data_IF_144659421349
#
_entry.id   IF_144659421349
#
_cell.length_a   1.000
_cell.length_b   1.000
_cell.length_c   1.000
_cell.angle_alpha   90.00
_cell.angle_beta   90.00
_cell.angle_gamma   90.00
#
_symmetry.space_group_name_H-M   'P 1'
#
loop_
_entity.id
_entity.type
_entity.pdbx_description
1 polymer ?
#
# COMPACT_ATOMS: atom_id res chain seq x y z
N UNK A 1 -3.93 -0.20 9.69
CA UNK A 1 -3.95 -1.41 8.67
C UNK A 1 -5.26 -1.51 8.01
N UNK A 2 -6.34 -1.05 9.25
CA UNK A 2 -7.88 -1.27 9.02
C UNK A 2 -8.33 0.13 7.67
N UNK A 3 -8.80 0.16 6.97
CA UNK A 3 -9.56 1.36 6.63
C UNK A 3 -9.29 2.22 6.94
N UNK A 4 -10.56 2.46 7.98
CA UNK A 4 -9.88 3.78 9.09
C UNK A 4 -9.03 4.57 9.52
N UNK A 5 -8.04 3.47 9.76
CA UNK A 5 -6.43 4.36 10.31
C UNK A 5 -6.17 4.75 8.94
N UNK A 6 -6.05 4.01 7.81
CA UNK A 6 -5.78 4.55 6.73
C UNK A 6 -6.17 5.72 6.04
N UNK A 7 -7.57 5.92 6.20
CA UNK A 7 -8.46 6.94 6.04
C UNK A 7 -7.79 8.28 7.05
N UNK A 8 -7.47 7.81 8.03
CA UNK A 8 -7.25 8.88 8.75
C UNK A 8 -5.66 9.66 8.40
N UNK A 9 -4.96 8.77 8.38
CA UNK A 9 -3.40 9.12 7.87
C UNK A 9 -3.17 9.50 6.65
N UNK A 10 -3.71 8.81 5.56
CA UNK A 10 -4.14 9.44 4.26
C UNK A 10 -4.71 11.26 4.04
N UNK A 11 -5.28 11.37 4.87
CA UNK A 11 -5.91 12.63 5.17
C UNK A 11 -4.99 13.39 5.66
N UNK A 12 -4.40 12.89 6.97
CA UNK A 12 -3.42 13.95 7.86
C UNK A 12 -2.04 14.06 6.75
N UNK A 13 -1.67 13.29 5.88
CA UNK A 13 -0.52 13.34 5.17
C UNK A 13 -0.88 14.06 4.02
N UNK A 14 -1.72 14.16 3.42
CA UNK A 14 -2.50 15.27 2.68
C UNK A 14 -2.67 16.58 3.12
N UNK A 15 -3.19 16.85 4.34
CA UNK A 15 -3.41 18.13 5.01
C UNK A 15 -1.68 18.52 5.13
N UNK A 16 -0.93 17.94 5.86
CA UNK A 16 0.43 18.41 5.84
C UNK A 16 1.21 18.29 4.67
N UNK A 17 0.74 17.75 3.43
CA UNK A 17 1.74 17.96 2.56
C UNK A 17 1.00 18.40 1.44
N UNK A 18 0.33 19.69 1.27
CA UNK A 18 -0.19 20.54 0.07
C UNK A 18 0.13 20.06 -1.11
N UNK A 19 -0.68 19.47 -2.05
CA UNK A 19 0.32 19.38 -3.78
C UNK A 19 0.99 18.52 -4.12
N UNK A 20 1.45 18.16 -3.09
CA UNK A 20 2.80 16.54 -2.87
C UNK A 20 1.48 15.54 -3.25
N UNK A 21 2.69 14.47 -4.30
CA UNK A 21 2.27 13.36 -4.69
C UNK A 21 2.21 12.17 -3.59
N UNK A 22 0.97 11.42 -2.89
CA UNK A 22 1.32 10.78 -2.00
C UNK A 22 1.58 9.53 -2.69
N UNK A 23 2.26 8.84 -2.36
CA UNK A 23 2.81 6.94 -2.70
C UNK A 23 2.76 6.08 -1.87
N UNK A 24 1.20 5.21 -1.59
CA UNK A 24 1.00 4.58 -0.46
C UNK A 24 1.96 3.07 -1.43
N UNK A 25 2.75 2.50 0.01
CA UNK A 25 3.16 1.41 -0.81
C UNK A 25 2.12 0.54 0.62
N UNK A 26 1.49 -0.75 0.00
CA UNK A 26 0.37 -0.95 1.08
C UNK A 26 1.13 -3.02 1.03
N UNK A 27 0.95 -3.36 2.34
CA UNK A 27 0.86 -4.78 2.60
C UNK A 27 -0.32 -5.03 3.70
N UNK A 28 -1.16 -5.45 2.53
CA UNK A 28 -2.78 -6.16 3.86
C UNK A 28 -2.62 -7.21 4.46
N UNK A 29 -3.20 -6.95 5.89
CA UNK A 29 -2.96 -8.03 7.02
C UNK A 29 -4.18 -8.73 7.09
N UNK A 30 -3.87 -10.21 7.16
CA UNK A 30 -4.89 -11.05 7.40
C UNK A 30 -5.62 -10.96 5.40
N UNK A 31 -6.50 -12.37 5.65
CA UNK A 31 -7.14 -12.41 4.86
C UNK A 31 -8.38 -12.15 4.95
N UNK A 32 -8.79 -12.59 6.58
CA UNK A 32 -10.38 -12.30 6.58
C UNK A 32 -10.02 -10.80 6.94
N UNK A 33 -9.22 -10.30 7.42
CA UNK A 33 -9.87 -8.49 7.08
C UNK A 33 -9.98 -8.02 5.65
N UNK A 34 -9.14 -8.64 5.00
CA UNK A 34 -8.88 -8.13 3.26
C UNK A 34 -10.33 -8.35 2.22
N UNK A 35 -11.10 -9.74 3.25
CA UNK A 35 -12.50 -9.86 2.97
C UNK A 35 -13.65 -9.24 3.13
N UNK A 36 -13.47 -9.14 4.45
CA UNK A 36 -14.54 -8.15 5.24
C UNK A 36 -14.40 -6.94 4.96
N UNK A 37 -13.65 -6.03 4.89
CA UNK A 37 -13.10 -4.74 4.64
C UNK A 37 -12.82 -4.46 3.14
N UNK A 38 -13.12 -5.77 2.11
CA UNK A 38 -13.09 -5.58 0.54
C UNK A 38 -13.26 -3.72 0.32
N UNK A 39 -14.23 -3.60 0.20
CA UNK A 39 -14.98 -2.42 -0.52
C UNK A 39 -14.49 -1.00 0.03
N UNK A 40 -14.30 -1.38 1.33
CA UNK A 40 -13.39 -0.35 1.96
C UNK A 40 -12.24 0.38 1.74
N UNK A 41 -11.00 -1.02 1.72
CA UNK A 41 -10.27 -0.72 1.19
C UNK A 41 -9.86 -0.30 -0.22
N UNK A 42 -10.55 -0.55 -1.20
CA UNK A 42 -10.57 0.01 -2.39
C UNK A 42 -11.16 1.49 -2.71
N UNK A 43 -12.04 1.54 -1.55
CA UNK A 43 -12.35 3.20 -1.43
C UNK A 43 -11.31 4.29 -1.02
N UNK A 44 -10.75 3.76 0.09
CA UNK A 44 -9.93 4.75 1.16
C UNK A 44 -8.68 4.67 0.49
N UNK A 45 -8.35 3.21 -0.66
CA UNK A 45 -7.02 4.15 -1.43
C UNK A 45 -7.35 4.77 -2.50
N UNK A 46 -8.63 4.12 -3.32
CA UNK A 46 -8.55 5.08 -4.49
C UNK A 46 -8.90 6.72 -4.23
N UNK A 47 -9.26 7.30 -3.15
CA UNK A 47 -9.39 8.92 -2.90
C UNK A 47 -8.54 9.13 -2.03
N UNK A 48 -7.41 8.37 -1.40
CA UNK A 48 -6.46 8.65 -0.33
C UNK A 48 -4.75 9.23 -1.41
N UNK A 49 -5.18 7.98 -1.99
CA UNK A 49 -3.44 8.56 -2.65
C UNK A 49 -3.53 8.50 -4.23
N UNK A 50 -2.27 8.54 -4.71
CA UNK A 50 -1.69 9.27 -6.10
C UNK A 50 -1.43 8.32 -6.45
N UNK A 51 -0.75 7.49 -6.18
CA UNK A 51 0.40 6.23 -6.59
C UNK A 51 0.12 5.02 -5.76
N UNK A 52 0.05 3.66 -6.14
CA UNK A 52 0.23 2.83 -5.45
C UNK A 52 1.09 1.84 -5.08
N UNK A 53 1.72 1.30 -4.75
CA UNK A 53 2.38 -0.42 -4.85
C UNK A 53 1.90 -1.05 -3.30
N UNK A 54 1.18 -2.34 -4.29
CA UNK A 54 0.62 -3.15 -3.66
C UNK A 54 1.60 -4.59 -3.66
N UNK A 55 1.56 -5.24 -2.25
CA UNK A 55 1.70 -6.20 -2.07
C UNK A 55 1.14 -7.49 -1.86
N UNK A 56 1.39 -8.73 -1.95
CA UNK A 56 0.45 -9.72 -1.36
C UNK A 56 0.25 -9.77 0.38
N UNK A 57 -1.39 -10.20 0.39
CA UNK A 57 -1.27 -10.24 1.43
C UNK A 57 -0.87 -11.17 2.88
N UNK A 58 0.17 -10.35 4.01
CA UNK A 58 0.33 -11.22 5.06
C UNK A 58 -0.29 -11.65 5.65
N UNK A 59 -0.67 -12.91 5.54
CA UNK A 59 -1.06 -13.98 6.36
C UNK A 59 -1.65 -14.14 7.38
N UNK A 60 -1.06 -13.32 8.46
CA UNK A 60 -0.79 -14.21 9.86
C UNK A 60 -1.33 -15.37 10.05
N UNK A 61 -0.87 -16.53 9.60
CA UNK A 61 -1.29 -17.74 9.93
C UNK A 61 -2.69 -17.93 9.27
N UNK A 62 -2.95 -17.51 9.21
CA UNK A 62 -4.27 -17.86 7.51
C UNK A 62 -3.78 -18.28 6.83
N UNK A 63 -4.90 -19.20 6.74
CA UNK A 63 -5.29 -19.78 5.00
C UNK A 63 -5.44 -18.84 4.15
N UNK A 64 -5.09 -19.00 2.57
CA UNK A 64 -5.92 -17.78 1.58
C UNK A 64 -7.23 -18.04 1.69
N UNK A 65 -7.89 -16.99 1.42
CA UNK A 65 -9.32 -16.81 1.28
C UNK A 65 -9.72 -16.62 -0.42
N UNK A 66 -10.46 -17.32 -1.39
CA UNK A 66 -10.65 -16.81 -2.63
C UNK A 66 -11.21 -15.31 -2.77
N UNK A 67 -10.50 -14.46 -3.79
CA UNK A 67 -10.88 -12.82 -3.83
C UNK A 67 -10.28 -12.10 -3.01
N UNK A 68 -10.15 -12.14 -1.66
CA UNK A 68 -9.27 -11.43 -0.74
C UNK A 68 -7.79 -11.35 -0.30
N UNK A 69 -7.48 -11.84 -1.68
CA UNK A 69 -5.61 -11.55 -2.00
C UNK A 69 -5.21 -9.72 -2.35
N UNK A 70 -4.28 -9.92 -2.74
CA UNK A 70 -3.68 -8.44 -2.92
C UNK A 70 -3.56 -8.21 -4.54
N UNK A 71 -3.52 -9.62 -5.50
CA UNK A 71 -4.15 -9.08 -6.83
C UNK A 71 -5.58 -9.07 -7.16
N UNK A 72 -6.66 -9.47 -5.92
CA UNK A 72 -8.11 -9.23 -6.10
C UNK A 72 -8.24 -7.34 -5.84
N UNK A 73 -7.54 -7.56 -4.52
CA UNK A 73 -7.49 -5.67 -4.60
C UNK A 73 -7.05 -4.51 -5.75
N UNK A 74 -5.79 -5.59 -6.31
CA UNK A 74 -5.14 -4.82 -7.35
C UNK A 74 -6.43 -4.59 -8.40
N UNK A 75 -6.93 -5.84 -8.85
CA UNK A 75 -7.90 -5.77 -10.01
C UNK A 75 -9.25 -4.83 -9.54
N UNK A 76 -9.41 -4.93 -8.81
CA UNK A 76 -10.43 -3.88 -8.03
C UNK A 76 -10.36 -2.82 -8.23
N UNK A 77 -9.13 -2.01 -7.73
CA UNK A 77 -8.66 -0.72 -7.63
C UNK A 77 -8.60 -0.38 -9.11
N UNK A 78 -7.62 -1.20 -9.92
CA UNK A 78 -7.61 -0.88 -11.25
C UNK A 78 -9.08 -0.52 -12.36
N UNK A 79 -10.19 -1.62 -11.39
CA UNK A 79 -11.24 -1.29 -12.48
C UNK A 79 -12.33 0.37 -11.70
N UNK A 80 -12.24 0.60 -10.32
CA UNK A 80 -12.31 1.81 -10.21
C UNK A 80 -11.98 2.62 -11.09
N UNK A 81 -11.12 2.85 -11.69
CA UNK A 81 -10.55 3.75 -12.96
C UNK A 81 -9.57 4.71 -12.38
N UNK A 82 -9.20 5.08 -11.00
CA UNK A 82 -8.44 6.32 -10.42
C UNK A 82 -7.07 5.86 -10.46
N UNK A 83 -6.68 4.91 -9.99
CA UNK A 83 -5.32 4.11 -9.84
C UNK A 83 -4.88 3.03 -10.45
N UNK A 84 -3.78 2.76 -11.04
CA UNK A 84 -3.34 1.40 -11.89
C UNK A 84 -1.94 0.91 -10.67
N UNK A 85 -2.40 0.43 -10.15
CA UNK A 85 -1.26 -0.05 -8.72
C UNK A 85 -0.11 -0.87 -9.58
N UNK A 86 0.80 -0.70 -8.79
CA UNK A 86 2.16 -1.53 -9.35
C UNK A 86 2.10 -2.79 -7.98
N UNK A 87 2.21 -4.23 -8.54
CA UNK A 87 1.72 -5.52 -8.02
C UNK A 87 3.00 -5.82 -7.55
N UNK A 88 3.77 -6.15 -6.53
CA UNK A 88 4.69 -7.27 -5.85
C UNK A 88 4.15 -8.01 -5.03
N UNK A 89 4.81 -9.12 -5.99
CA UNK A 89 4.41 -11.10 -5.50
C UNK A 89 4.71 -10.86 -3.99
N UNK A 90 6.17 -10.31 -3.74
CA UNK A 90 6.70 -10.91 -2.41
C UNK A 90 7.20 -9.07 -1.96
N UNK A 91 6.94 -9.30 -0.42
CA UNK A 91 7.86 -8.00 0.13
C UNK A 91 8.61 -7.47 0.18
N UNK A 92 9.35 -7.88 -0.28
CA UNK A 92 11.01 -7.71 -0.02
C UNK A 92 11.48 -7.21 -1.10
N UNK A 93 10.66 -7.37 -2.26
CA UNK A 93 10.76 -6.25 -3.50
C UNK A 93 10.22 -5.22 -3.05
N UNK A 94 9.63 -4.86 -2.25
CA UNK A 94 8.38 -3.34 -2.11
C UNK A 94 9.48 -2.21 -1.67
N UNK A 95 10.93 -2.39 -1.46
CA UNK A 95 11.55 -1.28 -1.30
C UNK A 95 12.56 -0.92 -3.12
N UNK A 96 12.78 -1.72 -3.14
CA UNK A 96 13.13 -0.98 -5.01
C UNK A 96 12.15 -0.81 -5.79
N UNK A 97 10.44 -1.53 -5.14
CA UNK A 97 9.51 -1.02 -5.84
C UNK A 97 9.25 0.55 -5.92
N UNK A 98 9.56 1.13 -4.33
CA UNK A 98 9.33 2.14 -3.50
C UNK A 98 10.56 3.11 -4.60
N UNK A 99 11.48 2.84 -4.55
CA UNK A 99 13.02 3.56 -5.35
C UNK A 99 12.69 3.48 -6.75
N UNK A 100 12.50 3.08 -7.43
CA UNK A 100 11.99 2.31 -9.00
C UNK A 100 10.94 3.68 -9.52
N UNK A 101 10.05 4.03 -8.42
CA UNK A 101 8.64 4.58 -9.03
C UNK A 101 8.65 5.78 -8.25
N UNK A 102 9.29 6.30 -7.22
CA UNK A 102 9.26 7.47 -6.21
C UNK A 102 9.83 8.51 -7.12
N UNK A 103 9.45 9.66 -6.73
CA UNK A 103 10.09 10.82 -7.41
C UNK A 103 10.26 11.99 -6.50
N UNK A 104 11.32 13.03 -7.13
CA UNK A 104 11.21 14.19 -6.04
C UNK A 104 10.16 15.19 -5.78
N UNK A 105 10.40 14.92 -4.23
CA UNK A 105 8.86 15.77 -3.07
C UNK A 105 7.94 15.07 -3.28
N UNK A 106 7.88 13.49 -3.05
CA UNK A 106 7.21 12.28 -3.21
C UNK A 106 7.05 12.41 -1.65
N UNK A 107 5.82 12.04 -1.18
CA UNK A 107 5.90 11.42 0.49
C UNK A 107 5.56 10.15 0.23
N UNK A 108 5.79 9.04 0.49
CA UNK A 108 5.97 7.45 0.52
C UNK A 108 5.36 7.59 1.79
N UNK A 109 4.41 6.21 1.81
CA UNK A 109 3.83 6.35 3.21
C UNK A 109 3.28 4.30 2.64
N UNK A 110 4.36 3.89 3.96
CA UNK A 110 4.16 2.78 4.54
C UNK A 110 3.14 2.06 5.14
N UNK A 111 2.24 1.17 4.60
CA UNK A 111 1.28 0.89 5.89
C UNK A 111 0.67 -0.63 5.60
N UNK A 112 0.53 -0.88 6.85
CA UNK A 112 0.04 -2.38 7.23
C UNK A 112 0.27 -2.68 8.84
N UNK A 113 0.51 -4.02 9.06
CA UNK A 113 0.66 -4.41 10.77
C UNK A 113 1.71 -5.79 9.67
N UNK A 114 2.32 -6.48 8.79
CA UNK A 114 3.08 -7.62 8.56
C UNK A 114 4.00 -6.68 8.74
N UNK A 115 5.44 -7.52 7.66
CA UNK A 115 6.68 -7.70 7.32
C UNK A 115 6.66 -6.36 6.77
N UNK A 116 5.86 -5.34 6.11
CA UNK A 116 6.02 -4.12 5.65
C UNK A 116 6.60 -2.71 6.73
N UNK A 117 6.71 -3.24 8.06
CA UNK A 117 7.30 -2.55 8.88
C UNK A 117 9.00 -2.52 8.82
N UNK A 118 9.77 -2.93 8.31
CA UNK A 118 11.09 -3.28 7.84
C UNK A 118 11.15 -2.44 6.46
N UNK A 119 10.48 -2.19 5.58
CA UNK A 119 10.54 -2.14 4.19
C UNK A 119 11.55 -0.48 4.77
N UNK A 120 10.90 0.65 5.36
CA UNK A 120 11.54 2.21 5.43
C UNK A 120 13.01 2.01 5.71
N UNK A 121 13.59 1.28 6.45
CA UNK A 121 14.96 0.96 6.55
C UNK A 121 15.48 0.68 5.63
N UNK A 122 15.22 -0.53 4.98
CA UNK A 122 15.61 -0.92 3.85
C UNK A 122 15.35 0.16 2.62
N UNK A 123 14.30 1.03 2.18
CA UNK A 123 14.68 2.19 1.49
C UNK A 123 15.44 3.34 2.31
N UNK A 124 16.07 3.51 3.41
CA UNK A 124 16.78 4.27 3.89
C UNK A 124 18.12 3.99 3.16
N UNK A 125 18.46 2.64 3.50
CA UNK A 125 20.03 1.85 3.10
C UNK A 125 20.13 2.02 1.60
N UNK A 126 19.41 2.23 0.62
CA UNK A 126 19.43 1.87 -0.86
C UNK A 126 20.28 3.95 -1.05
N UNK A 127 18.83 4.48 -0.39
CA UNK A 127 18.96 6.13 -0.80
C UNK A 127 20.55 6.16 0.07
N UNK A 128 20.91 6.13 0.63
CA UNK A 128 22.77 6.32 1.66
C UNK A 128 23.68 5.75 0.87
N UNK A 129 23.15 4.71 -0.06
CA UNK A 129 24.52 4.16 -0.64
C UNK A 129 25.04 4.84 -2.33
N UNK A 130 23.43 5.81 -2.72
CA UNK A 130 23.71 6.48 -3.73
C UNK A 130 25.00 7.94 -3.57
#
# INVERSE_FOLDING_TARGET
>A
HHPVEMAATLAAARGAFPGRRLVLAFQPHRYSRTRDCFEDFVSVISHGADHVLLSEVYAAGEAPIVAADGRSLSRALRIAGKIEPVFIDKIEGMAQAIFDNAKDGDIVICMGAGSIGAVPAQVQKMGGAA
#
